data_IF_558244769126
#
_entry.id   IF_558244769126
#
_cell.length_a   1.000
_cell.length_b   1.000
_cell.length_c   1.000
_cell.angle_alpha   90.00
_cell.angle_beta   90.00
_cell.angle_gamma   90.00
#
_symmetry.space_group_name_H-M   'P 1'
#
loop_
_entity.id
_entity.type
_entity.pdbx_description
1 polymer ?
#
# COMPACT_ATOMS: atom_id res chain seq x y z
N UNK A 1 25.87 -0.63 -12.57
CA UNK A 1 25.11 -0.52 -11.11
C UNK A 1 25.63 -0.10 -9.92
N UNK A 2 24.69 0.99 -9.51
CA UNK A 2 25.04 1.92 -8.65
C UNK A 2 25.40 1.19 -7.44
N UNK A 3 26.55 0.95 -6.75
CA UNK A 3 27.30 0.35 -5.44
C UNK A 3 26.57 1.07 -4.31
N UNK A 4 25.71 1.98 -4.23
CA UNK A 4 25.42 2.11 -2.91
C UNK A 4 24.00 2.89 -3.55
N UNK A 5 22.68 2.54 -2.86
CA UNK A 5 21.53 3.52 -2.55
C UNK A 5 21.50 4.38 -1.35
N UNK A 6 21.12 5.31 -1.19
CA UNK A 6 20.97 6.15 -0.57
C UNK A 6 19.52 5.92 -0.05
N UNK A 7 18.80 5.67 -0.76
CA UNK A 7 17.22 5.74 -0.61
C UNK A 7 16.71 4.15 -1.38
N UNK A 8 15.52 3.62 -0.53
CA UNK A 8 15.13 2.32 -1.63
C UNK A 8 14.29 2.84 -2.94
N UNK A 9 14.95 1.74 -3.95
CA UNK A 9 14.70 1.96 -5.59
C UNK A 9 13.26 1.65 -6.01
N UNK A 10 12.74 0.69 -5.00
CA UNK A 10 11.32 0.51 -4.83
C UNK A 10 10.51 0.36 -3.64
N UNK A 11 9.49 0.87 -3.53
CA UNK A 11 8.87 0.62 -2.17
C UNK A 11 7.26 0.69 -2.22
N UNK A 12 7.13 -0.95 -1.74
CA UNK A 12 5.80 -1.76 -1.92
C UNK A 12 5.02 -1.70 -0.55
N UNK A 13 3.48 -0.67 -0.94
CA UNK A 13 2.68 -0.34 0.52
C UNK A 13 1.22 -1.35 0.34
N UNK A 14 1.35 -2.20 1.39
CA UNK A 14 0.36 -2.78 1.36
C UNK A 14 -0.69 -1.96 2.29
N UNK A 15 -1.82 -1.29 1.81
CA UNK A 15 -2.76 -0.41 2.48
C UNK A 15 -4.30 -1.17 2.88
N UNK A 16 -4.67 -2.15 2.31
CA UNK A 16 -5.82 -2.85 3.18
C UNK A 16 -5.31 -4.65 2.60
N UNK A 17 -5.88 -5.11 3.34
CA UNK A 17 -5.54 -7.06 2.98
C UNK A 17 -7.06 -7.26 2.96
N UNK A 18 -8.18 -6.33 3.08
CA UNK A 18 -9.51 -6.55 2.39
C UNK A 18 -9.81 -6.95 0.68
N UNK A 19 -9.64 -7.93 0.47
CA UNK A 19 -10.48 -8.35 -0.98
C UNK A 19 -11.60 -8.78 -0.98
N UNK A 20 -12.38 -8.58 -2.21
CA UNK A 20 -13.66 -9.06 -2.59
C UNK A 20 -13.07 -10.07 -3.46
N UNK A 21 -11.59 -10.96 -3.72
CA UNK A 21 -11.83 -11.95 -4.33
C UNK A 21 -10.73 -12.49 -3.56
N UNK A 22 -11.23 -14.46 -3.55
CA UNK A 22 -10.65 -15.65 -3.48
C UNK A 22 -9.85 -15.87 -3.88
N UNK A 23 -8.22 -15.74 -4.15
CA UNK A 23 -7.48 -16.49 -5.42
C UNK A 23 -6.83 -17.64 -4.57
N UNK A 24 -6.57 -18.83 -5.06
CA UNK A 24 -6.10 -20.12 -4.39
C UNK A 24 -4.48 -19.54 -4.30
N UNK A 25 -3.43 -18.66 -5.25
CA UNK A 25 -2.38 -18.43 -5.09
C UNK A 25 -1.84 -17.08 -4.13
N UNK A 26 -3.21 -16.48 -4.01
CA UNK A 26 -3.06 -15.21 -2.91
C UNK A 26 -1.83 -15.24 -1.78
N UNK A 27 -0.64 -14.71 -1.97
CA UNK A 27 0.13 -14.50 -0.69
C UNK A 27 -0.31 -14.12 0.58
N UNK A 28 -1.39 -13.20 0.20
CA UNK A 28 -2.02 -11.94 1.33
C UNK A 28 -3.11 -12.84 1.61
N UNK A 29 -3.46 -14.07 1.51
CA UNK A 29 -4.87 -14.82 2.00
C UNK A 29 -5.96 -13.54 2.39
N UNK A 30 -5.87 -12.68 1.67
CA UNK A 30 -7.42 -11.92 1.62
C UNK A 30 -8.30 -12.22 1.89
N UNK A 31 -9.57 -11.62 2.85
CA UNK A 31 -10.53 -11.59 2.89
C UNK A 31 -11.43 -10.58 3.34
N UNK A 32 -12.85 -10.86 2.40
CA UNK A 32 -13.75 -9.27 2.63
C UNK A 32 -13.76 -9.36 4.36
N UNK A 33 -13.64 -9.76 4.97
CA UNK A 33 -14.11 -10.30 6.39
C UNK A 33 -12.57 -9.51 7.32
N UNK A 34 -11.78 -9.08 6.68
CA UNK A 34 -10.51 -8.93 7.52
C UNK A 34 -11.38 -7.51 8.04
N UNK A 35 -10.28 -7.62 9.42
CA UNK A 35 -10.67 -6.81 10.46
C UNK A 35 -9.79 -4.82 10.25
N UNK A 36 -10.79 -3.69 9.84
CA UNK A 36 -9.97 -2.37 9.34
C UNK A 36 -8.61 -2.30 10.89
N UNK A 37 -9.20 -2.72 12.14
CA UNK A 37 -8.28 -2.33 12.95
C UNK A 37 -6.82 -2.09 13.01
N UNK A 38 -6.42 -2.84 11.91
CA UNK A 38 -4.92 -2.75 11.58
C UNK A 38 -4.51 -2.01 10.30
N UNK A 39 -5.59 -1.28 10.12
CA UNK A 39 -5.02 -0.46 8.42
C UNK A 39 -4.64 0.75 8.78
N UNK A 40 -3.37 1.14 8.20
CA UNK A 40 -2.72 2.37 8.30
C UNK A 40 -3.89 3.36 7.63
N UNK A 41 -3.78 4.25 8.83
CA UNK A 41 -4.57 5.91 8.36
C UNK A 41 -4.16 6.93 7.17
N UNK A 42 -4.80 7.53 6.77
CA UNK A 42 -4.65 8.21 5.45
C UNK A 42 -3.83 9.13 5.97
N UNK A 43 -3.69 10.21 7.64
CA UNK A 43 -2.95 11.07 7.76
C UNK A 43 -1.74 10.52 7.93
N UNK A 44 -1.24 9.23 8.24
CA UNK A 44 0.16 8.38 8.12
C UNK A 44 0.49 8.19 6.99
N UNK A 45 -0.36 7.94 5.88
CA UNK A 45 0.27 7.45 5.06
C UNK A 45 0.48 8.57 4.01
N UNK A 46 -0.28 9.89 4.20
CA UNK A 46 0.23 10.87 3.46
C UNK A 46 2.08 11.08 4.18
N UNK A 47 1.83 11.66 5.36
CA UNK A 47 3.49 11.81 5.85
C UNK A 47 4.26 10.75 5.37
N UNK A 48 4.21 9.52 5.30
CA UNK A 48 4.71 8.29 4.33
C UNK A 48 5.38 8.57 3.27
N UNK A 49 4.60 9.11 2.29
CA UNK A 49 4.51 9.71 1.24
C UNK A 49 5.41 11.01 0.70
N UNK A 50 5.62 12.01 1.82
CA UNK A 50 6.42 13.12 1.68
C UNK A 50 7.40 12.47 2.61
N UNK A 51 7.59 11.57 3.30
CA UNK A 51 8.80 10.82 3.48
C UNK A 51 9.59 10.34 2.89
N UNK A 52 9.33 9.93 1.80
CA UNK A 52 9.52 8.87 0.61
C UNK A 52 9.81 9.53 -0.34
N UNK A 53 9.45 10.76 -0.83
CA UNK A 53 9.80 11.67 -1.44
C UNK A 53 10.71 12.66 -1.39
N UNK A 54 10.43 13.14 -0.11
CA UNK A 54 12.45 13.95 -0.03
C UNK A 54 13.49 12.99 0.36
N UNK A 55 13.12 11.55 0.44
CA UNK A 55 14.28 10.36 0.36
C UNK A 55 14.51 10.53 -1.58
N UNK A 56 13.80 10.81 -2.26
CA UNK A 56 14.01 10.95 -3.56
C UNK A 56 13.54 9.00 -4.20
N UNK A 57 12.87 8.67 -3.30
CA UNK A 57 12.56 7.39 -4.15
C UNK A 57 12.07 7.17 -5.39
N UNK A 58 13.06 6.15 -6.25
CA UNK A 58 12.33 6.08 -7.74
C UNK A 58 11.10 5.64 -8.30
N UNK A 59 10.50 4.45 -6.89
CA UNK A 59 8.94 4.14 -7.89
C UNK A 59 8.72 3.54 -6.30
N UNK A 60 7.43 4.17 -6.05
CA UNK A 60 6.70 3.68 -5.01
C UNK A 60 5.06 3.24 -5.65
N UNK A 61 5.38 1.72 -5.11
CA UNK A 61 4.03 0.68 -5.41
C UNK A 61 2.95 0.52 -4.54
N UNK A 62 1.73 1.00 -4.56
CA UNK A 62 0.54 1.14 -3.67
C UNK A 62 -0.11 -0.72 -4.11
N UNK A 63 0.06 -1.05 -2.78
CA UNK A 63 -0.54 -2.58 -3.21
C UNK A 63 -1.72 -2.92 -2.06
N UNK A 64 -2.09 -3.85 -2.07
CA UNK A 64 -3.59 -3.62 -1.38
C UNK A 64 -4.61 -4.80 -1.85
N UNK A 65 -5.05 -5.63 -1.40
CA UNK A 65 -6.07 -6.48 -2.20
C UNK A 65 -7.34 -4.90 -2.45
N UNK A 66 -7.68 -4.54 -3.68
CA UNK A 66 -9.17 -3.67 -4.16
C UNK A 66 -8.70 -1.88 -3.82
N UNK A 67 -7.06 -1.31 -3.94
CA UNK A 67 -7.15 -0.06 -4.03
C UNK A 67 -8.11 0.42 -4.56
N UNK A 68 -9.27 0.20 -5.46
CA UNK A 68 -10.71 0.83 -5.98
C UNK A 68 -11.62 0.82 -5.17
N UNK A 69 -11.57 0.30 -3.82
CA UNK A 69 -12.46 0.04 -3.13
C UNK A 69 -12.89 1.15 -2.39
N UNK A 70 -11.78 1.44 -1.14
CA UNK A 70 -11.53 2.67 -0.65
C UNK A 70 -11.39 3.99 -1.45
N UNK A 71 -10.69 3.76 -3.09
CA UNK A 71 -10.55 5.19 -3.37
C UNK A 71 -12.53 5.48 -4.28
N UNK A 72 -13.10 4.84 -4.13
CA UNK A 72 -14.40 4.85 -4.41
C UNK A 72 -15.02 5.79 -3.36
N UNK A 73 -14.95 5.07 -2.34
CA UNK A 73 -15.75 5.56 -0.95
C UNK A 73 -15.28 6.84 -0.74
N UNK A 74 -13.73 7.42 -0.82
CA UNK A 74 -13.74 8.35 -0.96
C UNK A 74 -14.23 9.96 -1.37
N UNK A 75 -14.45 9.27 -2.40
CA UNK A 75 -14.88 10.28 -3.25
C UNK A 75 -16.56 10.55 -3.13
N UNK A 76 -17.19 10.15 -2.20
CA UNK A 76 -18.51 10.47 -2.03
C UNK A 76 -18.64 11.15 -0.53
#
# INVERSE_FOLDING_TARGET
MRNYYTAPSLVDISITNRCNLKCDYCYASSSPFETKNEEMDLVHLNTLFQDLDDMNVHRISLTGASLLLEMIFSRY
#
